data_IF_300638393584
#
_entry.id   IF_300638393584
#
_cell.length_a   1.000
_cell.length_b   1.000
_cell.length_c   1.000
_cell.angle_alpha   90.00
_cell.angle_beta   90.00
_cell.angle_gamma   90.00
#
_symmetry.space_group_name_H-M   'P 1'
#
loop_
_entity.id
_entity.type
_entity.pdbx_description
1 polymer ?
#
# COMPACT_ATOMS: atom_id res chain seq x y z
N UNK A 1 -20.12 30.47 20.61
CA UNK A 1 -21.11 31.30 19.00
C UNK A 1 -19.99 29.73 18.34
N UNK A 2 -20.62 29.02 18.12
CA UNK A 2 -20.12 27.55 17.08
C UNK A 2 -20.44 28.14 15.90
N UNK A 3 -19.11 27.85 15.06
CA UNK A 3 -19.57 28.14 13.35
C UNK A 3 -19.11 26.61 13.15
N UNK A 4 -20.39 25.92 12.66
CA UNK A 4 -20.11 24.83 11.69
C UNK A 4 -19.72 25.08 10.72
N UNK A 5 -18.46 25.98 10.29
CA UNK A 5 -18.39 25.86 9.07
C UNK A 5 -17.67 24.15 8.26
N UNK A 6 -18.25 23.52 7.69
CA UNK A 6 -18.00 22.36 7.36
C UNK A 6 -16.51 23.05 6.00
N UNK A 7 -15.36 22.65 6.60
CA UNK A 7 -14.06 23.59 5.57
C UNK A 7 -14.07 22.80 4.29
N UNK A 8 -14.44 23.70 3.33
CA UNK A 8 -14.03 23.01 1.95
C UNK A 8 -12.90 21.88 1.84
N UNK A 9 -13.16 20.78 1.38
CA UNK A 9 -12.52 19.62 1.36
C UNK A 9 -10.91 19.74 0.73
N UNK A 10 -10.79 20.73 0.02
CA UNK A 10 -10.04 21.42 -1.03
C UNK A 10 -8.55 21.68 -0.78
N UNK A 11 -8.45 21.90 0.30
CA UNK A 11 -6.65 22.53 0.94
C UNK A 11 -5.75 21.27 0.28
N UNK A 12 -4.87 21.48 -0.85
CA UNK A 12 -4.18 20.65 -1.47
C UNK A 12 -2.90 20.56 -0.62
N UNK A 13 -2.50 21.98 -0.02
CA UNK A 13 -1.30 21.68 0.89
C UNK A 13 -1.43 20.99 2.05
N UNK A 14 -2.50 20.26 2.51
CA UNK A 14 -3.07 19.49 3.78
C UNK A 14 -3.17 18.28 3.41
N UNK A 15 -3.31 18.27 1.73
CA UNK A 15 -3.59 16.60 1.53
C UNK A 15 -2.00 16.72 1.14
N UNK A 16 -0.93 17.09 0.45
CA UNK A 16 0.52 16.86 0.26
C UNK A 16 0.82 16.61 1.76
N UNK A 17 0.82 17.39 2.38
CA UNK A 17 1.13 17.26 3.84
C UNK A 17 0.90 16.05 4.78
N UNK A 18 -0.48 15.27 4.43
CA UNK A 18 -0.64 13.97 4.76
C UNK A 18 -0.46 12.73 3.78
N UNK A 19 0.36 13.08 2.59
CA UNK A 19 0.43 11.87 1.62
C UNK A 19 2.40 11.85 2.06
N UNK A 20 2.78 12.80 1.96
CA UNK A 20 4.18 13.09 2.66
C UNK A 20 4.54 12.33 4.01
N UNK A 21 3.71 12.53 4.91
CA UNK A 21 3.77 11.76 6.06
C UNK A 21 3.36 10.12 6.21
N UNK A 22 2.54 10.07 5.04
CA UNK A 22 2.07 8.28 4.88
C UNK A 22 3.22 7.60 4.18
N UNK A 23 3.95 8.56 3.03
CA UNK A 23 4.88 8.04 3.02
C UNK A 23 6.70 8.18 3.40
N UNK A 24 6.53 8.56 5.28
CA UNK A 24 7.37 8.68 5.89
C UNK A 24 8.57 9.90 5.38
N UNK A 25 8.36 10.64 4.69
CA UNK A 25 9.33 11.64 3.98
C UNK A 25 9.09 12.72 4.78
N UNK A 26 10.34 13.20 5.13
CA UNK A 26 10.46 14.84 6.22
C UNK A 26 10.65 15.50 5.51
N UNK A 27 9.86 17.10 5.84
CA UNK A 27 9.45 18.14 4.98
C UNK A 27 11.02 18.78 4.55
N UNK A 28 12.11 18.34 5.28
CA UNK A 28 13.51 18.95 5.01
C UNK A 28 14.01 18.07 3.32
N UNK A 29 13.86 16.71 3.14
CA UNK A 29 14.02 15.82 2.07
C UNK A 29 13.36 16.05 0.92
N UNK A 30 12.12 16.58 1.29
CA UNK A 30 11.17 17.11 0.02
C UNK A 30 11.54 18.55 -0.53
N UNK A 31 11.99 19.45 0.43
CA UNK A 31 12.95 20.67 0.42
C UNK A 31 14.09 20.48 -0.76
N UNK A 32 15.21 19.46 -0.06
CA UNK A 32 16.07 19.40 -1.03
C UNK A 32 15.88 18.79 -2.35
N UNK A 33 14.67 17.70 -3.32
CA UNK A 33 14.18 16.92 -3.85
C UNK A 33 13.48 18.57 -4.89
N UNK A 34 13.32 18.74 -4.31
CA UNK A 34 12.40 20.47 -5.20
C UNK A 34 13.08 21.52 -4.95
N UNK A 35 14.78 21.55 -4.71
CA UNK A 35 15.12 22.46 -4.55
C UNK A 35 15.29 23.86 -3.76
N UNK A 36 14.03 23.81 -2.77
CA UNK A 36 13.95 25.30 -2.09
C UNK A 36 14.41 24.70 -0.47
N UNK A 37 13.97 25.93 0.42
CA UNK A 37 14.32 25.79 1.56
C UNK A 37 13.09 25.01 2.27
N UNK A 38 12.93 24.40 3.75
CA UNK A 38 12.09 23.71 3.94
C UNK A 38 10.80 25.14 4.57
N UNK A 39 11.39 25.59 5.05
CA UNK A 39 10.32 26.89 5.51
C UNK A 39 9.25 26.74 3.81
N UNK A 40 9.50 26.77 2.72
CA UNK A 40 8.96 27.15 1.95
C UNK A 40 7.96 25.93 1.39
N UNK A 41 8.51 24.64 1.93
CA UNK A 41 7.46 23.47 2.05
C UNK A 41 6.54 23.65 2.86
N UNK A 42 7.15 24.09 3.98
CA UNK A 42 6.09 24.27 5.28
C UNK A 42 4.95 25.12 4.61
N UNK A 43 5.23 26.28 4.36
CA UNK A 43 4.37 27.34 3.83
C UNK A 43 3.55 26.78 2.25
N UNK A 44 3.97 26.18 1.54
CA UNK A 44 3.42 25.42 0.74
C UNK A 44 2.21 24.20 1.04
N UNK A 45 2.49 23.46 2.10
CA UNK A 45 1.68 22.36 3.18
C UNK A 45 0.79 23.39 3.71
N UNK A 46 0.85 24.15 4.26
CA UNK A 46 -0.40 25.48 4.51
C UNK A 46 -1.43 26.45 3.88
N UNK A 47 -0.88 25.95 2.26
CA UNK A 47 -1.32 26.46 0.98
C UNK A 47 -2.78 25.86 0.83
N UNK A 48 -3.67 26.71 0.58
CA UNK A 48 -4.95 25.96 0.03
C UNK A 48 -4.66 25.85 -1.41
N UNK A 49 -3.95 26.41 -2.16
CA UNK A 49 -4.00 25.93 -3.78
C UNK A 49 -2.15 26.37 -4.11
N UNK A 50 -1.99 25.66 -4.97
CA UNK A 50 -0.85 25.73 -5.41
C UNK A 50 -0.49 25.28 -6.83
N UNK A 51 0.24 25.86 -7.62
CA UNK A 51 0.40 26.09 -8.93
C UNK A 51 0.95 24.86 -9.69
N UNK A 52 0.14 23.75 -10.81
CA UNK A 52 0.20 22.96 -11.20
C UNK A 52 0.99 22.25 -11.63
N UNK A 53 2.05 23.26 -11.81
CA UNK A 53 3.74 23.14 -12.30
C UNK A 53 4.50 22.67 -10.83
N UNK A 54 4.16 22.97 -10.13
CA UNK A 54 4.48 22.98 -8.43
C UNK A 54 4.19 21.66 -7.91
N UNK A 55 2.89 21.54 -8.03
CA UNK A 55 2.25 20.01 -7.49
C UNK A 55 2.61 19.29 -7.94
N UNK A 56 2.87 18.84 -9.83
CA UNK A 56 3.46 17.86 -10.49
C UNK A 56 4.85 17.51 -10.10
N UNK A 57 5.59 18.35 -9.86
CA UNK A 57 7.12 18.21 -8.87
C UNK A 57 6.95 17.55 -7.91
N UNK A 58 6.15 18.05 -7.22
CA UNK A 58 6.00 17.48 -6.17
C UNK A 58 5.20 15.77 -5.93
N UNK A 59 4.11 15.49 -6.90
CA UNK A 59 3.46 14.54 -7.15
C UNK A 59 4.74 13.44 -7.94
N UNK A 60 5.62 13.52 -8.40
CA UNK A 60 6.37 13.10 -8.69
C UNK A 60 7.65 12.03 -7.95
N UNK A 61 8.02 13.77 -6.80
CA UNK A 61 8.51 13.16 -5.97
C UNK A 61 8.25 12.06 -4.87
N UNK A 62 6.88 12.50 -4.47
CA UNK A 62 6.04 11.27 -3.88
C UNK A 62 5.60 10.20 -3.84
N UNK A 63 6.06 9.88 -5.19
CA UNK A 63 5.42 9.15 -6.38
C UNK A 63 3.83 8.63 -6.25
N UNK A 64 3.17 9.43 -6.67
CA UNK A 64 1.89 9.98 -6.94
C UNK A 64 1.62 10.52 -8.43
N UNK A 65 0.47 10.43 -8.66
CA UNK A 65 -0.48 11.06 -9.75
C UNK A 65 -0.63 12.61 -8.97
N UNK A 66 -0.85 14.05 -10.04
CA UNK A 66 -1.40 14.89 -9.46
C UNK A 66 -3.12 14.66 -9.14
N UNK A 67 -3.90 14.12 -9.73
CA UNK A 67 -4.82 13.77 -9.54
C UNK A 67 -5.22 12.88 -8.24
N UNK A 68 -4.37 12.45 -7.77
CA UNK A 68 -4.23 11.51 -6.64
C UNK A 68 -3.82 12.32 -5.21
N UNK A 69 -3.53 13.38 -5.80
CA UNK A 69 -3.14 14.73 -5.03
C UNK A 69 -4.63 15.30 -4.64
N UNK A 70 -5.16 15.33 -5.86
CA UNK A 70 -6.68 16.28 -5.84
C UNK A 70 -7.54 15.72 -5.38
N UNK A 71 -8.03 14.45 -5.18
CA UNK A 71 -8.77 12.96 -4.88
C UNK A 71 -8.59 12.77 -3.79
N UNK A 72 -7.15 13.33 -3.32
CA UNK A 72 -7.02 12.49 -1.53
C UNK A 72 -8.11 13.04 -0.72
N UNK A 73 -8.63 11.82 -0.03
CA UNK A 73 -9.39 11.95 1.14
C UNK A 73 -8.37 11.14 2.36
N UNK A 74 -8.69 11.60 3.56
CA UNK A 74 -8.34 10.75 4.86
C UNK A 74 -8.92 9.44 4.48
N UNK A 75 -10.62 9.60 4.21
CA UNK A 75 -11.65 8.61 4.67
C UNK A 75 -11.55 7.66 3.62
N UNK A 76 -11.33 8.18 2.45
CA UNK A 76 -10.98 7.08 1.21
C UNK A 76 -9.24 6.20 1.73
N UNK A 77 -8.53 6.74 2.21
CA UNK A 77 -6.89 6.24 2.58
C UNK A 77 -7.54 5.23 4.13
N UNK A 78 -8.25 6.04 5.13
CA UNK A 78 -8.96 4.93 5.87
C UNK A 78 -9.22 3.75 5.88
N UNK A 79 -10.74 3.65 4.76
CA UNK A 79 -11.53 2.78 4.18
C UNK A 79 -10.42 1.73 3.28
N UNK A 80 -9.28 2.34 2.53
CA UNK A 80 -8.19 1.57 1.65
C UNK A 80 -7.73 0.50 3.23
N UNK A 81 -6.99 1.32 4.35
CA UNK A 81 -6.20 0.63 5.21
C UNK A 81 -7.25 -0.03 5.84
N UNK A 82 -8.29 0.06 6.22
CA UNK A 82 -9.40 -0.76 6.80
C UNK A 82 -9.53 -2.15 5.84
N UNK A 83 -9.82 -1.89 4.64
CA UNK A 83 -10.47 -3.02 3.62
C UNK A 83 -9.18 -4.01 3.45
N UNK A 84 -7.66 -3.11 3.73
CA UNK A 84 -6.19 -3.85 3.23
C UNK A 84 -5.95 -4.90 4.18
N UNK A 85 -6.33 -4.62 5.92
CA UNK A 85 -5.88 -5.05 6.64
C UNK A 85 -7.09 -6.25 7.47
N UNK A 86 -8.20 -5.52 7.16
CA UNK A 86 -9.32 -6.58 7.25
C UNK A 86 -10.21 -7.12 5.65
N UNK A 87 -9.00 -8.22 5.19
CA UNK A 87 -9.52 -9.44 4.41
C UNK A 87 -10.73 -8.94 3.62
N UNK A 88 -10.50 -7.78 2.80
CA UNK A 88 -12.03 -7.55 1.59
C UNK A 88 -11.31 -6.84 0.20
N UNK A 89 -10.90 -7.68 -0.41
CA UNK A 89 -10.74 -7.32 -1.75
C UNK A 89 -11.58 -6.20 -2.86
N UNK A 90 -12.24 -4.90 -2.59
CA UNK A 90 -12.73 -4.14 -3.44
C UNK A 90 -12.48 -3.05 -3.28
N UNK A 91 -11.03 -2.80 -4.08
CA UNK A 91 -10.96 -1.45 -4.92
C UNK A 91 -10.68 -1.29 -6.04
N UNK A 92 -11.02 -0.39 -7.10
CA UNK A 92 -11.47 -0.65 -8.57
C UNK A 92 -10.57 -0.94 -9.86
N UNK A 93 -8.73 -0.76 -9.02
CA UNK A 93 -8.12 -0.87 -9.48
C UNK A 93 -6.84 -1.90 -9.81
N UNK A 94 -7.18 -2.98 -9.05
CA UNK A 94 -6.46 -4.39 -8.89
C UNK A 94 -7.33 -4.86 -9.36
N UNK A 95 -7.07 -5.59 -11.07
CA UNK A 95 -7.52 -6.77 -11.36
C UNK A 95 -6.49 -7.77 -11.54
N UNK A 96 -6.07 -8.09 -10.01
CA UNK A 96 -5.09 -8.75 -9.83
C UNK A 96 -6.24 -10.39 -10.53
N UNK A 97 -5.94 -11.00 -11.87
CA UNK A 97 -5.72 -12.47 -12.15
C UNK A 97 -5.66 -13.19 -11.16
N UNK A 98 -5.47 -13.45 -9.84
CA UNK A 98 -4.30 -13.97 -9.06
C UNK A 98 -5.32 -14.13 -8.20
N UNK A 99 -5.98 -15.28 -8.24
CA UNK A 99 -6.42 -15.35 -6.29
C UNK A 99 -5.46 -15.95 -5.19
N UNK A 100 -5.10 -15.32 -4.23
CA UNK A 100 -4.20 -16.05 -3.45
C UNK A 100 -4.57 -17.15 -3.01
N UNK A 101 -5.83 -16.98 -2.30
CA UNK A 101 -6.50 -18.38 -1.54
C UNK A 101 -6.03 -19.62 -2.69
N UNK A 102 -6.67 -19.59 -3.88
CA UNK A 102 -6.85 -20.37 -4.78
C UNK A 102 -5.02 -20.99 -4.98
N UNK A 103 -3.93 -20.49 -5.13
CA UNK A 103 -2.42 -21.02 -4.73
C UNK A 103 -2.42 -21.76 -3.10
N UNK A 104 -2.57 -20.95 -2.07
CA UNK A 104 -2.52 -21.45 -1.43
C UNK A 104 -3.29 -22.97 -0.81
N UNK A 105 -4.35 -23.16 -1.54
CA UNK A 105 -5.07 -24.17 -1.57
C UNK A 105 -3.96 -25.37 -2.60
N UNK A 106 -3.48 -24.85 -3.73
CA UNK A 106 -3.02 -25.78 -4.32
C UNK A 106 -1.33 -25.82 -3.81
N UNK A 107 -0.83 -25.39 -2.97
CA UNK A 107 0.10 -25.37 -2.23
C UNK A 107 0.16 -26.45 -0.88
N UNK A 108 -0.98 -26.41 -0.76
CA UNK A 108 -1.60 -27.45 0.45
C UNK A 108 -1.61 -28.84 0.02
N UNK A 109 -2.41 -28.57 -1.59
CA UNK A 109 -2.31 -30.24 -2.21
C UNK A 109 -1.13 -30.72 -2.83
N UNK A 110 -0.24 -30.23 -3.12
CA UNK A 110 0.69 -30.37 -2.94
C UNK A 110 1.87 -30.97 -2.35
N UNK A 111 1.60 -30.55 -0.70
CA UNK A 111 2.38 -30.96 0.38
C UNK A 111 1.84 -32.04 0.53
N UNK A 112 0.33 -32.25 0.91
CA UNK A 112 -0.06 -33.47 0.78
C UNK A 112 0.34 -34.99 0.03
N UNK A 113 0.72 -33.92 -1.18
CA UNK A 113 1.02 -35.66 -2.03
C UNK A 113 2.69 -35.46 -1.72
N UNK A 114 2.99 -34.94 -1.86
CA UNK A 114 4.53 -34.83 -1.15
C UNK A 114 4.96 -36.12 0.24
N UNK A 115 4.11 -35.29 0.96
CA UNK A 115 4.12 -36.37 2.69
C UNK A 115 3.65 -37.79 2.06
N UNK A 116 2.80 -37.98 1.32
CA UNK A 116 2.08 -39.81 0.65
C UNK A 116 3.14 -40.35 0.09
N UNK A 117 3.78 -39.60 -0.50
CA UNK A 117 5.07 -40.48 -1.41
C UNK A 117 6.42 -40.45 -0.16
N UNK A 118 6.42 -39.50 0.45
CA UNK A 118 7.50 -39.88 1.68
C UNK A 118 6.92 -41.25 2.66
N UNK A 119 5.86 -40.86 2.72
CA UNK A 119 5.55 -42.29 3.98
C UNK A 119 5.62 -43.40 3.09
N UNK A 120 5.38 -43.36 1.74
CA UNK A 120 5.26 -44.51 0.73
C UNK A 120 6.76 -45.13 0.49
N UNK A 121 7.62 -44.45 0.53
CA UNK A 121 8.76 -44.40 0.54
C UNK A 121 9.62 -45.13 1.56
N UNK A 122 8.81 -44.71 2.81
CA UNK A 122 9.25 -45.09 4.57
C UNK A 122 9.24 -46.74 4.20
N UNK A 123 8.10 -46.79 3.99
CA UNK A 123 7.72 -48.43 4.07
C UNK A 123 7.97 -49.06 3.30
N UNK A 124 8.48 -48.72 2.10
CA UNK A 124 9.73 -49.47 1.05
C UNK A 124 10.37 -50.07 2.13
N UNK A 125 11.20 -49.27 2.40
CA UNK A 125 12.67 -48.96 2.87
C UNK A 125 12.26 -50.17 3.99
N UNK A 126 11.48 -50.20 5.01
CA UNK A 126 11.29 -50.76 5.98
C UNK A 126 10.95 -52.30 5.66
N UNK A 127 10.36 -52.64 3.99
CA UNK A 127 10.08 -53.77 4.22
C UNK A 127 10.91 -54.47 3.47
N UNK A 128 11.90 -54.16 2.37
CA UNK A 128 13.22 -54.30 2.36
C UNK A 128 14.11 -54.47 3.13
N UNK A 129 14.51 -54.23 4.79
CA UNK A 129 14.57 -54.03 5.88
C UNK A 129 14.55 -55.47 6.68
N UNK A 130 13.03 -55.48 5.77
CA UNK A 130 12.63 -57.25 7.06
C UNK A 130 12.43 -58.05 6.34
N UNK A 131 12.94 -58.20 4.94
CA UNK A 131 13.27 -59.36 4.06
C UNK A 131 14.99 -59.87 3.96
N UNK A 132 15.38 -58.84 4.55
CA UNK A 132 17.02 -59.65 5.07
C UNK A 132 17.32 -60.08 6.12
N UNK A 133 16.17 -60.13 6.74
CA UNK A 133 16.69 -61.09 8.80
C UNK A 133 16.02 -62.70 8.09
#
# INVERSE_FOLDING_TARGET
METSAKPSNNHIGRKIGRIRELRGIKQEVLAAELGVSQQTVSRMEQSETIEDDVLEKVAKILGVSKEAIDNFSEDAVVNYFNNTFHGSNHGPFYHCTFNPLDKLLEMVEENKKLYERLLASEKEKLDLLKDKK
#
